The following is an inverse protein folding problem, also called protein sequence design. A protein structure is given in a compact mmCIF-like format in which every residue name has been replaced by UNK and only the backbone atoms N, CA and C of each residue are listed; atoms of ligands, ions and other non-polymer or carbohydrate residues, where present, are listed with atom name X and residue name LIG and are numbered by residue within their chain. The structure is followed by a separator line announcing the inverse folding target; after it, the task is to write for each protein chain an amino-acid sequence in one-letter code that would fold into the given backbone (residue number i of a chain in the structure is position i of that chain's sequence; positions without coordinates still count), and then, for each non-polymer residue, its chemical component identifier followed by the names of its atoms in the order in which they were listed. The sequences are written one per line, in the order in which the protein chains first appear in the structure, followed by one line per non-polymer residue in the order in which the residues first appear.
data_IF_125117928490
#
_entry.id   IF_125117928490
#
_cell.length_a   1.000
_cell.length_b   1.000
_cell.length_c   1.000
_cell.angle_alpha   90.00
_cell.angle_beta   90.00
_cell.angle_gamma   90.00
#
_symmetry.space_group_name_H-M   'P 1'
#
loop_
_entity.id
_entity.type
_entity.pdbx_description
1 polymer ?
#
# COMPACT_ATOMS: atom_id res chain seq x y z
N UNK A 1 -27.77 21.67 -6.12
CA UNK A 1 -26.20 21.84 -6.76
C UNK A 1 -25.64 21.61 -5.04
N UNK A 2 -24.79 20.50 -4.81
CA UNK A 2 -23.78 20.43 -3.82
C UNK A 2 -22.61 20.82 -4.61
N UNK A 3 -21.64 21.80 -3.85
CA UNK A 3 -20.33 21.69 -4.35
C UNK A 3 -19.66 20.26 -4.57
N UNK A 4 -18.74 20.32 -5.39
CA UNK A 4 -17.44 19.31 -5.84
C UNK A 4 -16.78 19.82 -4.69
N UNK A 5 -16.42 18.92 -3.92
CA UNK A 5 -15.36 19.11 -2.52
C UNK A 5 -14.00 18.75 -3.64
N UNK A 6 -13.55 19.91 -3.79
CA UNK A 6 -11.84 19.98 -3.92
C UNK A 6 -10.82 18.61 -3.41
N UNK A 7 -11.04 17.42 -4.16
CA UNK A 7 -10.05 16.18 -4.19
C UNK A 7 -8.87 16.87 -3.93
N UNK A 8 -8.49 17.55 -2.87
CA UNK A 8 -6.74 17.63 -2.46
C UNK A 8 -6.50 16.26 -2.81
N UNK A 9 -6.39 15.67 -4.16
CA UNK A 9 -5.06 14.61 -3.91
C UNK A 9 -3.58 14.39 -3.37
N UNK A 10 -3.28 13.92 -2.31
CA UNK A 10 -2.59 14.00 -1.45
C UNK A 10 -0.91 13.79 -2.10
N UNK A 11 -0.93 12.80 -3.32
CA UNK A 11 -0.21 12.79 -3.78
C UNK A 11 0.74 13.73 -5.34
N UNK A 12 -0.09 14.68 -5.54
CA UNK A 12 0.50 15.89 -6.59
C UNK A 12 0.92 17.17 -5.35
N UNK A 13 0.63 16.87 -4.58
CA UNK A 13 1.55 17.94 -3.20
C UNK A 13 2.50 17.41 -2.77
N UNK A 14 3.04 16.44 -2.57
CA UNK A 14 4.21 15.98 -2.70
C UNK A 14 5.47 16.02 -3.34
N UNK A 15 5.27 16.12 -4.74
CA UNK A 15 6.03 16.71 -6.03
C UNK A 15 6.56 18.14 -5.53
N UNK A 16 5.78 19.10 -4.97
CA UNK A 16 5.61 20.67 -5.46
C UNK A 16 7.07 21.26 -4.16
N UNK A 17 7.94 20.54 -3.58
CA UNK A 17 8.51 21.02 -2.25
C UNK A 17 9.61 20.24 -1.83
N UNK A 18 10.43 19.70 -2.43
CA UNK A 18 11.42 18.96 -2.81
C UNK A 18 12.69 19.84 -2.50
N UNK A 19 13.02 20.39 -1.33
CA UNK A 19 13.87 21.17 -0.78
C UNK A 19 15.30 20.22 -1.01
N UNK A 20 16.35 20.74 -1.67
CA UNK A 20 17.48 20.20 -1.12
C UNK A 20 18.07 19.65 -0.02
N UNK A 21 18.48 17.48 -0.27
CA UNK A 21 18.84 17.18 0.71
C UNK A 21 19.91 17.62 1.70
N UNK A 22 20.84 18.38 0.48
CA UNK A 22 21.87 18.89 1.48
C UNK A 22 21.97 20.06 1.87
N UNK A 23 21.00 20.90 2.18
CA UNK A 23 20.81 22.01 2.56
C UNK A 23 19.75 21.78 3.71
N UNK A 24 19.54 20.58 4.74
CA UNK A 24 19.06 20.53 5.38
C UNK A 24 19.64 20.07 6.70
N UNK A 25 19.32 20.50 7.78
CA UNK A 25 20.36 20.00 9.09
C UNK A 25 19.75 18.15 9.15
N UNK A 26 20.84 18.13 9.94
CA UNK A 26 19.99 16.52 10.93
C UNK A 26 18.53 16.11 11.16
N UNK A 27 18.33 17.32 11.92
CA UNK A 27 16.78 17.08 12.20
C UNK A 27 15.80 17.18 11.13
N UNK A 28 15.97 18.20 10.47
CA UNK A 28 15.08 17.87 8.92
C UNK A 28 15.30 16.84 7.92
N UNK A 29 16.52 16.38 7.61
CA UNK A 29 16.61 14.88 7.29
C UNK A 29 16.05 13.97 8.10
N UNK A 30 15.91 13.54 9.24
CA UNK A 30 15.23 12.88 10.45
C UNK A 30 13.68 12.90 9.63
N UNK A 31 13.69 14.30 10.17
CA UNK A 31 12.19 14.23 9.78
C UNK A 31 11.90 13.81 8.32
N UNK A 32 12.87 14.11 6.96
CA UNK A 32 11.89 13.93 5.95
C UNK A 32 11.92 12.52 5.77
N UNK A 33 13.20 11.69 6.74
CA UNK A 33 13.30 9.94 6.40
C UNK A 33 11.91 9.79 6.52
N UNK A 34 11.27 10.24 7.65
CA UNK A 34 9.97 9.67 8.74
C UNK A 34 8.77 10.26 7.41
N UNK A 35 8.93 10.97 7.15
CA UNK A 35 7.59 11.76 5.84
C UNK A 35 7.68 10.59 5.10
N UNK A 36 8.85 10.00 4.60
CA UNK A 36 8.89 9.34 3.19
C UNK A 36 8.72 8.14 3.30
N UNK A 37 9.37 7.50 4.73
CA UNK A 37 8.27 6.15 5.10
C UNK A 37 6.94 6.27 5.47
N UNK A 38 6.11 6.76 6.60
CA UNK A 38 5.01 7.15 5.76
C UNK A 38 3.81 7.29 5.08
N UNK A 39 4.79 7.96 3.76
CA UNK A 39 3.99 8.02 2.71
C UNK A 39 4.17 6.43 1.82
N UNK A 40 5.30 6.08 2.02
CA UNK A 40 5.62 4.81 1.31
C UNK A 40 4.97 4.28 1.66
N UNK A 41 4.60 3.24 3.21
CA UNK A 41 3.44 2.60 3.92
C UNK A 41 1.81 3.05 3.07
N UNK A 42 1.57 4.22 3.44
CA UNK A 42 0.27 4.19 2.69
C UNK A 42 0.06 4.15 1.46
N UNK A 43 0.57 4.17 0.24
CA UNK A 43 0.84 3.64 -0.80
C UNK A 43 1.01 2.41 -0.53
N UNK A 44 1.75 1.76 -0.07
CA UNK A 44 1.73 0.58 0.04
C UNK A 44 0.36 -0.39 0.20
N UNK A 45 -0.16 0.27 1.18
CA UNK A 45 -1.57 -0.15 1.90
C UNK A 45 -2.29 -0.31 0.46
N UNK A 46 -2.89 0.69 -0.01
CA UNK A 46 -3.22 1.39 -1.19
C UNK A 46 -3.02 -0.14 -2.55
N UNK A 47 -1.70 -0.01 -2.76
CA UNK A 47 -1.54 -1.13 -3.77
C UNK A 47 -1.53 -2.46 -3.31
N UNK A 48 -1.79 -2.87 -2.16
CA UNK A 48 -2.16 -4.42 -1.35
C UNK A 48 -3.94 -4.06 -1.88
N UNK A 49 -4.37 -3.42 -1.45
CA UNK A 49 -6.20 -3.63 -2.08
C UNK A 49 -6.84 -3.52 -3.12
N UNK A 50 -5.24 -2.85 -4.10
CA UNK A 50 -5.92 -3.07 -5.27
C UNK A 50 -5.47 -4.17 -6.09
N UNK A 51 -4.14 -5.09 -5.95
CA UNK A 51 -3.76 -5.97 -6.01
C UNK A 51 -5.07 -7.37 -5.30
N UNK A 52 -5.45 -7.12 -4.31
CA UNK A 52 -6.38 -8.24 -3.62
C UNK A 52 -8.28 -7.80 -4.66
N UNK A 53 -8.46 -6.54 -4.64
CA UNK A 53 -9.63 -6.68 -5.76
C UNK A 53 -8.83 -7.51 -7.62
N UNK A 54 -7.95 -7.13 -7.54
CA UNK A 54 -7.45 -7.57 -8.75
C UNK A 54 -7.67 -9.28 -8.85
N UNK A 55 -7.60 -9.70 -7.90
CA UNK A 55 -6.86 -11.07 -7.43
C UNK A 55 -8.26 -11.77 -7.59
N UNK A 56 -9.51 -11.34 -7.00
CA UNK A 56 -10.52 -11.62 -6.74
C UNK A 56 -11.45 -11.20 -7.95
N UNK A 57 -10.68 -10.27 -8.97
CA UNK A 57 -11.78 -10.34 -9.90
C UNK A 57 -11.03 -11.17 -11.10
N UNK A 58 -10.37 -11.99 -10.54
CA UNK A 58 -9.31 -12.94 -11.70
C UNK A 58 -8.54 -12.21 -12.64
N UNK A 59 -8.41 -11.06 -12.52
CA UNK A 59 -7.61 -9.98 -13.97
C UNK A 59 -6.27 -10.74 -14.08
N UNK A 60 -5.80 -11.49 -13.87
CA UNK A 60 -4.75 -11.93 -14.08
C UNK A 60 -4.79 -13.19 -15.05
N UNK A 61 -5.55 -13.73 -14.83
CA UNK A 61 -6.24 -14.99 -16.24
C UNK A 61 -7.33 -13.90 -17.38
N UNK A 62 -7.85 -12.82 -16.99
CA UNK A 62 -8.44 -11.95 -18.12
C UNK A 62 -6.84 -11.69 -19.17
N UNK A 63 -5.52 -11.36 -18.66
CA UNK A 63 -4.70 -11.02 -18.81
C UNK A 63 -3.72 -11.97 -19.67
N UNK A 64 -4.13 -13.51 -19.57
CA UNK A 64 -3.43 -14.83 -19.87
C UNK A 64 -2.45 -14.99 -19.22
N UNK A 65 -2.18 -14.21 -18.12
CA UNK A 65 -1.23 -15.09 -16.91
C UNK A 65 -1.60 -16.04 -16.02
N UNK A 66 -0.89 -17.06 -15.85
CA UNK A 66 -1.38 -18.23 -15.38
C UNK A 66 -1.34 -17.97 -13.49
N UNK A 67 -1.05 -17.10 -12.87
CA UNK A 67 -1.53 -16.66 -11.40
C UNK A 67 -1.04 -15.41 -11.58
N UNK A 68 -1.59 -14.98 -10.12
CA UNK A 68 -1.64 -13.35 -10.24
C UNK A 68 -0.09 -12.76 -9.90
N UNK A 69 0.77 -13.82 -9.37
CA UNK A 69 1.85 -13.40 -8.94
C UNK A 69 2.93 -13.01 -10.29
N UNK A 70 2.46 -14.09 -11.62
CA UNK A 70 3.02 -14.39 -13.03
C UNK A 70 2.57 -12.93 -13.02
N UNK A 71 1.58 -12.43 -13.44
CA UNK A 71 1.21 -10.71 -14.17
C UNK A 71 1.78 -10.21 -12.90
N UNK A 72 1.72 -9.94 -11.36
CA UNK A 72 2.17 -8.96 -11.10
C UNK A 72 3.83 -8.39 -11.31
N UNK A 73 4.41 -9.60 -11.67
CA UNK A 73 6.11 -9.67 -12.41
C UNK A 73 6.45 -8.88 -12.83
N UNK A 74 5.54 -9.27 -14.32
CA UNK A 74 5.42 -8.79 -15.85
C UNK A 74 4.84 -7.57 -15.45
N UNK A 75 3.80 -6.98 -14.90
CA UNK A 75 3.81 -5.60 -15.08
C UNK A 75 3.96 -4.73 -14.14
N UNK A 76 4.98 -4.81 -13.09
CA UNK A 76 5.39 -4.55 -12.20
C UNK A 76 7.25 -4.44 -12.56
N UNK A 77 7.60 -4.98 -13.02
CA UNK A 77 9.13 -5.37 -13.51
C UNK A 77 9.72 -5.98 -12.13
N UNK A 78 9.42 -6.53 -11.40
CA UNK A 78 9.77 -6.97 -10.05
C UNK A 78 10.31 -8.38 -10.01
N UNK A 79 11.01 -8.81 -9.05
CA UNK A 79 11.31 -10.28 -8.88
C UNK A 79 10.17 -11.44 -8.53
N UNK A 80 10.36 -12.77 -8.67
CA UNK A 80 9.37 -13.32 -8.18
C UNK A 80 9.24 -13.25 -6.63
N UNK A 81 9.78 -13.43 -5.66
CA UNK A 81 9.71 -13.24 -4.63
C UNK A 81 9.21 -11.76 -3.89
N UNK A 82 9.42 -10.92 -4.60
CA UNK A 82 8.88 -9.45 -4.12
C UNK A 82 6.96 -9.97 -4.47
N UNK A 83 7.29 -10.13 -5.84
CA UNK A 83 5.44 -10.52 -6.54
C UNK A 83 4.79 -11.71 -5.28
N UNK A 84 5.23 -12.48 -4.71
CA UNK A 84 4.85 -13.34 -4.33
C UNK A 84 4.35 -12.69 -2.78
N UNK A 85 5.21 -12.31 -2.46
CA UNK A 85 5.08 -10.87 -0.64
C UNK A 85 3.70 -10.66 -0.94
N UNK A 86 4.14 -9.37 -2.23
CA UNK A 86 2.93 -8.64 -2.35
C UNK A 86 1.12 -9.40 -2.06
N UNK A 87 1.01 -10.16 -3.16
CA UNK A 87 -0.04 -11.40 -3.32
C UNK A 87 -0.20 -11.43 -1.93
N UNK A 88 0.83 -12.34 -1.11
CA UNK A 88 0.64 -12.63 0.10
C UNK A 88 0.06 -11.75 1.48
N UNK A 89 0.69 -10.47 1.22
CA UNK A 89 0.50 -9.88 2.17
C UNK A 89 -0.86 -8.74 1.58
N UNK A 90 -1.60 -8.53 0.64
CA UNK A 90 -2.76 -8.04 0.22
C UNK A 90 -3.99 -9.46 0.78
N UNK A 91 -3.55 -10.59 0.64
CA UNK A 91 -4.68 -11.05 1.13
C UNK A 91 -4.77 -11.68 3.02
N UNK A 92 -3.74 -11.28 3.16
CA UNK A 92 -3.96 -11.02 5.14
C UNK A 92 -4.04 -9.71 5.52
N UNK A 93 -4.33 -8.68 4.60
CA UNK A 93 -4.41 -7.41 4.84
C UNK A 93 -5.76 -6.85 4.72
N UNK A 94 -6.72 -7.28 3.62
CA UNK A 94 -7.60 -7.19 3.58
C UNK A 94 -8.64 -8.00 4.03
N UNK A 95 -10.10 -7.27 4.63
CA UNK A 95 -10.99 -8.18 5.02
C UNK A 95 -11.57 -9.00 3.66
N UNK A 96 -12.06 -10.63 4.27
CA UNK A 96 -12.41 -11.73 3.63
C UNK A 96 -14.08 -11.99 3.58
N UNK A 97 -14.44 -12.07 2.27
CA UNK A 97 -15.96 -12.94 2.54
C UNK A 97 -15.60 -13.99 3.27
N UNK A 98 -16.41 -14.61 4.45
CA UNK A 98 -16.46 -15.60 4.66
C UNK A 98 -17.24 -16.56 3.61
N UNK A 99 -17.25 -18.13 3.45
CA UNK A 99 -18.31 -18.97 2.46
C UNK A 99 -19.55 -18.78 2.78
N UNK A 100 -20.01 -18.21 3.78
CA UNK A 100 -21.65 -17.45 4.26
C UNK A 100 -21.35 -16.15 4.16
N UNK A 101 -20.82 -15.44 3.11
CA UNK A 101 -21.44 -14.01 2.90
C UNK A 101 -20.73 -13.35 3.88
N UNK A 102 -20.37 -13.53 4.99
CA UNK A 102 -19.90 -12.59 6.45
C UNK A 102 -18.51 -12.16 6.24
N UNK A 103 -18.24 -10.67 6.42
CA UNK A 103 -17.36 -10.13 6.54
C UNK A 103 -16.39 -10.42 7.57
N UNK A 104 -14.97 -11.16 7.13
CA UNK A 104 -14.08 -11.41 7.94
C UNK A 104 -13.48 -10.85 8.15
N UNK A 105 -12.86 -10.21 9.87
CA UNK A 105 -11.82 -8.99 9.32
C UNK A 105 -10.19 -9.81 8.66
N UNK A 106 -9.44 -8.69 8.19
CA UNK A 106 -7.91 -8.86 8.25
C UNK A 106 -7.36 -10.02 8.78
N UNK A 107 -6.49 -11.33 8.50
CA UNK A 107 -5.93 -11.92 9.31
C UNK A 107 -4.79 -11.22 10.40
N UNK A 108 -4.15 -9.91 10.31
CA UNK A 108 -2.99 -8.98 10.25
C UNK A 108 -3.95 -7.63 10.13
N UNK A 109 -4.61 -7.46 11.52
CA UNK A 109 -5.83 -5.77 11.31
C UNK A 109 -4.64 -4.88 11.51
N UNK A 110 -3.82 -5.52 12.72
CA UNK A 110 -3.13 -4.47 13.38
C UNK A 110 -2.24 -3.80 12.06
N UNK A 111 -1.39 -4.48 11.39
CA UNK A 111 -0.90 -4.49 10.09
C UNK A 111 -1.16 -3.84 8.88
N UNK A 112 -2.80 -4.07 9.06
CA UNK A 112 -3.08 -3.36 7.99
C UNK A 112 -3.54 -2.13 8.55
N UNK A 113 -4.21 -1.51 9.63
CA UNK A 113 -4.41 -0.42 10.19
C UNK A 113 -3.05 0.75 10.18
N UNK A 114 -1.88 -0.09 11.03
CA UNK A 114 -0.45 0.72 10.56
C UNK A 114 -0.26 0.80 9.22
N UNK A 115 -0.34 0.12 8.25
CA UNK A 115 0.20 0.64 6.91
C UNK A 115 -0.71 1.84 6.52
N UNK A 116 -2.14 1.82 7.03
CA UNK A 116 -3.11 2.95 6.25
C UNK A 116 -3.08 4.02 6.76
N UNK A 117 -2.49 3.78 8.25
CA UNK A 117 -2.05 5.34 8.98
C UNK A 117 -0.63 5.39 8.49
N UNK A 118 -0.17 5.03 7.81
CA UNK A 118 1.51 5.20 7.79
C UNK A 118 2.68 4.89 9.08
N UNK A 119 1.96 4.31 10.20
CA UNK A 119 3.07 3.36 11.37
C UNK A 119 3.48 2.96 11.33
N UNK A 120 4.30 2.81 11.85
CA UNK A 120 5.41 1.37 11.90
C UNK A 120 4.62 0.49 13.36
N UNK A 121 4.24 -0.22 12.77
CA UNK A 121 3.89 -1.59 13.95
C UNK A 121 5.04 -1.99 15.11
N UNK A 122 5.81 -1.19 15.08
CA UNK A 122 7.45 -1.13 15.78
C UNK A 122 7.54 0.00 16.67
N UNK A 123 6.37 0.25 17.78
CA UNK A 123 5.82 1.14 18.79
C UNK A 123 6.46 0.67 20.10
N UNK A 124 7.35 1.42 20.63
CA UNK A 124 7.69 1.19 22.01
C UNK A 124 8.82 -0.01 22.39
N UNK A 125 9.89 0.12 22.42
CA UNK A 125 10.93 0.24 23.70
C UNK A 125 11.47 1.57 24.15
N UNK A 126 10.91 1.73 25.36
CA UNK A 126 11.93 3.21 25.68
C UNK A 126 12.99 2.54 26.23
#
# INVERSE_FOLDING_TARGET
MAPLTDTQDPNVEMMSSRSSAVSCSDAELIARIQRCEQTMRVAMMEQLQVIAEADRRGLHADRGARSMQVWLRELLNIDHRDAKTRVKVAHNVEDRASLYGETMPAELPETAAALSEGRSVLSTRA
#
